data_IF_521820035665
#
_entry.id   IF_521820035665
#
_cell.length_a   1.000
_cell.length_b   1.000
_cell.length_c   1.000
_cell.angle_alpha   90.00
_cell.angle_beta   90.00
_cell.angle_gamma   90.00
#
_symmetry.space_group_name_H-M   'P 1'
#
loop_
_entity.id
_entity.type
_entity.pdbx_description
1 polymer ?
#
# COMPACT_ATOMS: atom_id res chain seq x y z
N UNK A 1 -36.33 15.75 -20.92
CA UNK A 1 -34.53 15.43 -20.63
C UNK A 1 -35.12 14.33 -19.37
N UNK A 2 -34.47 13.43 -19.85
CA UNK A 2 -34.42 11.96 -18.89
C UNK A 2 -33.15 12.63 -18.07
N UNK A 3 -32.79 13.13 -16.85
CA UNK A 3 -31.55 12.92 -16.61
C UNK A 3 -31.70 11.79 -16.12
N UNK A 4 -31.04 10.57 -16.64
CA UNK A 4 -30.66 9.45 -16.73
C UNK A 4 -29.76 9.38 -15.60
N UNK A 5 -29.90 9.39 -14.30
CA UNK A 5 -29.14 9.28 -12.85
C UNK A 5 -28.46 7.96 -13.23
N UNK A 6 -27.36 8.25 -13.79
CA UNK A 6 -26.30 7.16 -13.71
C UNK A 6 -25.42 7.22 -12.38
N UNK A 7 -26.09 6.16 -11.79
CA UNK A 7 -25.50 5.60 -10.66
C UNK A 7 -24.14 5.02 -10.60
N UNK A 8 -23.27 5.98 -10.42
CA UNK A 8 -21.39 5.83 -10.16
C UNK A 8 -20.70 4.32 -9.75
N UNK A 9 -21.26 3.32 -10.43
CA UNK A 9 -20.62 2.18 -9.52
C UNK A 9 -19.04 2.80 -8.87
N UNK A 10 -18.64 1.77 -7.94
CA UNK A 10 -17.14 2.30 -7.07
C UNK A 10 -16.08 2.39 -8.21
N UNK A 11 -15.99 1.62 -9.45
CA UNK A 11 -15.07 1.86 -10.58
C UNK A 11 -15.40 3.47 -10.79
N UNK A 12 -16.06 4.05 -10.89
CA UNK A 12 -16.06 5.31 -11.64
C UNK A 12 -15.56 6.46 -10.53
N UNK A 13 -15.62 6.39 -9.01
CA UNK A 13 -14.76 7.22 -8.03
C UNK A 13 -13.14 6.73 -7.92
N UNK A 14 -12.82 4.95 -8.30
CA UNK A 14 -11.52 4.70 -8.39
C UNK A 14 -10.98 5.64 -9.44
N UNK A 15 -11.69 6.00 -10.40
CA UNK A 15 -10.77 6.47 -11.40
C UNK A 15 -10.62 7.99 -10.94
N UNK A 16 -11.43 8.75 -10.44
CA UNK A 16 -11.50 10.49 -10.28
C UNK A 16 -10.70 10.50 -8.96
N UNK A 17 -10.56 9.59 -7.99
CA UNK A 17 -9.73 9.72 -6.63
C UNK A 17 -8.71 9.07 -7.45
N UNK A 18 -8.46 8.27 -8.08
CA UNK A 18 -6.84 8.38 -8.58
C UNK A 18 -6.35 9.19 -9.92
N UNK A 19 -7.31 9.79 -10.33
CA UNK A 19 -6.75 10.95 -11.20
C UNK A 19 -6.27 11.82 -10.40
N UNK A 20 -7.03 12.72 -9.26
CA UNK A 20 -6.77 13.08 -8.02
C UNK A 20 -5.18 13.10 -7.39
N UNK A 21 -5.44 12.02 -6.98
CA UNK A 21 -4.00 11.62 -6.56
C UNK A 21 -2.75 11.82 -7.36
N UNK A 22 -2.88 11.15 -8.41
CA UNK A 22 -1.57 11.83 -9.54
C UNK A 22 -1.74 13.12 -10.07
N UNK A 23 -2.91 14.18 -9.82
CA UNK A 23 -2.71 15.51 -10.03
C UNK A 23 -2.24 16.40 -8.84
N UNK A 24 -1.70 15.33 -7.72
CA UNK A 24 -1.31 16.18 -6.47
C UNK A 24 -2.49 16.82 -5.68
N UNK A 25 -3.47 16.65 -5.99
CA UNK A 25 -4.65 16.96 -5.26
C UNK A 25 -5.61 15.69 -3.99
N UNK A 26 -4.41 15.14 -3.37
CA UNK A 26 -5.06 13.89 -2.01
C UNK A 26 -6.08 14.61 -1.32
N UNK A 27 -5.94 15.87 -0.87
CA UNK A 27 -7.14 16.34 -0.11
C UNK A 27 -8.25 15.89 -0.86
N UNK A 28 -8.46 16.54 -2.12
CA UNK A 28 -9.64 16.53 -2.80
C UNK A 28 -10.33 14.83 -2.71
N UNK A 29 -8.86 14.03 -2.73
CA UNK A 29 -9.17 12.78 -3.33
C UNK A 29 -9.64 12.09 -1.53
N UNK A 30 -9.24 12.65 -0.79
CA UNK A 30 -9.72 12.50 0.69
C UNK A 30 -10.79 13.25 0.53
N UNK A 31 -11.17 14.06 0.39
CA UNK A 31 -13.20 14.34 1.35
C UNK A 31 -13.94 13.44 -0.30
N UNK A 32 -13.31 13.00 -1.39
CA UNK A 32 -14.36 11.97 -1.98
C UNK A 32 -14.24 10.88 -1.87
N UNK A 33 -13.12 10.39 -1.39
CA UNK A 33 -13.36 8.83 -0.53
C UNK A 33 -13.98 8.69 0.59
N UNK A 34 -13.74 10.03 1.93
CA UNK A 34 -14.48 9.88 3.11
C UNK A 34 -16.13 10.42 2.77
N UNK A 35 -16.48 10.77 1.31
CA UNK A 35 -18.02 11.17 1.03
C UNK A 35 -18.87 9.62 0.65
N UNK A 36 -17.99 9.09 -0.01
CA UNK A 36 -18.32 7.45 -1.02
C UNK A 36 -19.80 6.84 -0.31
N UNK A 37 -19.70 6.15 0.75
CA UNK A 37 -20.70 5.71 1.77
C UNK A 37 -21.59 6.65 2.07
N UNK A 38 -21.82 8.10 1.91
CA UNK A 38 -22.82 8.92 1.82
C UNK A 38 -23.81 9.13 0.66
N UNK A 39 -22.54 8.66 -1.06
CA UNK A 39 -23.06 8.60 -2.19
C UNK A 39 -24.05 7.43 -2.62
N UNK A 40 -23.91 6.11 -2.17
CA UNK A 40 -23.86 4.72 -1.90
C UNK A 40 -23.42 3.77 -2.24
N UNK A 41 -22.17 4.69 -2.98
CA UNK A 41 -21.09 3.82 -3.18
C UNK A 41 -20.00 3.05 -2.19
N UNK A 42 -19.50 2.21 -2.11
CA UNK A 42 -18.40 1.35 -0.37
C UNK A 42 -17.27 1.49 -1.52
N UNK A 43 -16.15 1.72 -0.53
CA UNK A 43 -14.81 1.67 -1.15
C UNK A 43 -14.48 0.19 -1.20
N UNK A 44 -13.95 -0.28 -2.19
CA UNK A 44 -13.21 -1.71 -2.08
C UNK A 44 -11.69 -1.69 -1.52
N UNK A 45 -10.88 -2.47 -2.01
CA UNK A 45 -9.47 -2.73 -1.77
C UNK A 45 -8.90 -2.16 -2.99
N UNK A 46 -9.27 -1.49 -3.95
CA UNK A 46 -8.76 -1.12 -5.08
C UNK A 46 -9.05 0.68 -4.61
N UNK A 47 -10.08 0.99 -3.73
CA UNK A 47 -10.10 2.22 -3.61
C UNK A 47 -9.21 2.93 -2.22
N UNK A 48 -9.10 2.04 -1.25
CA UNK A 48 -8.12 1.63 -0.30
C UNK A 48 -6.63 1.68 -0.93
N UNK A 49 -6.09 1.33 -1.92
CA UNK A 49 -4.88 0.91 -2.38
C UNK A 49 -4.67 2.51 -3.15
N UNK A 50 -5.41 2.87 -4.10
CA UNK A 50 -5.28 4.43 -4.77
C UNK A 50 -5.12 5.21 -3.47
N UNK A 51 -6.08 5.05 -2.28
CA UNK A 51 -6.17 6.97 -1.60
C UNK A 51 -4.59 6.22 -0.41
N UNK A 52 -4.32 4.79 -0.11
CA UNK A 52 -2.72 4.88 0.82
C UNK A 52 -1.83 5.26 -0.28
N UNK A 53 -1.26 4.66 -1.54
CA UNK A 53 -0.84 4.99 -2.48
C UNK A 53 -0.56 6.64 -2.59
N UNK A 54 -2.35 6.98 -2.94
CA UNK A 54 -2.08 9.05 -2.69
C UNK A 54 -1.24 9.29 -1.45
N UNK A 55 -1.64 9.19 -0.48
CA UNK A 55 -1.24 10.00 0.94
C UNK A 55 0.24 9.65 0.54
N UNK A 56 0.79 8.36 0.49
CA UNK A 56 2.16 7.75 0.66
C UNK A 56 2.81 8.99 -0.23
N UNK A 57 2.48 8.87 -1.37
CA UNK A 57 3.39 10.14 -2.55
C UNK A 57 2.95 11.65 -2.38
N UNK A 58 1.74 11.85 -1.61
CA UNK A 58 2.42 13.24 -0.55
C UNK A 58 3.28 13.21 0.67
N UNK A 59 3.83 12.37 1.20
CA UNK A 59 5.03 12.75 2.32
C UNK A 59 3.60 12.01 3.20
N UNK A 60 1.92 12.13 3.81
CA UNK A 60 1.09 11.69 4.48
C UNK A 60 1.84 10.39 5.20
N UNK A 61 2.36 10.11 5.34
CA UNK A 61 3.00 8.32 5.90
C UNK A 61 2.19 7.60 7.11
N UNK A 62 1.68 8.57 8.21
CA UNK A 62 0.81 8.63 9.27
C UNK A 62 -0.79 8.12 9.19
N UNK A 63 -1.24 9.32 8.36
CA UNK A 63 -2.58 8.87 7.87
C UNK A 63 -2.48 7.59 6.93
N UNK A 64 -1.50 7.08 6.09
CA UNK A 64 -1.58 6.07 5.12
C UNK A 64 -1.44 4.93 6.01
N UNK A 65 -0.98 4.91 7.37
CA UNK A 65 -1.10 3.94 8.44
C UNK A 65 -2.05 3.93 9.06
N UNK A 66 -2.87 5.02 9.12
CA UNK A 66 -3.85 4.80 9.69
C UNK A 66 -5.42 4.66 8.70
N UNK A 67 -5.28 4.51 7.45
CA UNK A 67 -5.89 4.16 6.48
C UNK A 67 -5.45 2.53 6.10
N UNK A 68 -4.27 2.52 6.08
CA UNK A 68 -4.18 0.86 6.11
C UNK A 68 -4.54 -0.34 7.19
N UNK A 69 -4.52 0.31 8.62
CA UNK A 69 -5.09 -0.42 10.18
C UNK A 69 -6.72 -0.23 9.60
N UNK A 70 -7.35 0.68 9.48
CA UNK A 70 -9.08 0.80 8.88
C UNK A 70 -9.41 0.12 7.80
N UNK A 71 -8.90 -0.46 7.01
CA UNK A 71 -8.88 -1.22 5.70
C UNK A 71 -9.12 -2.66 6.43
N UNK A 72 -8.04 -3.27 7.23
CA UNK A 72 -8.28 -4.52 7.67
C UNK A 72 -9.56 -3.83 9.17
N UNK A 73 -9.81 -3.09 9.84
CA UNK A 73 -11.01 -3.47 10.32
C UNK A 73 -11.90 -3.48 9.74
N UNK A 74 -12.35 -2.77 8.11
CA UNK A 74 -13.11 -2.73 7.49
C UNK A 74 -13.81 -4.09 7.08
N UNK A 75 -12.68 -5.11 7.26
CA UNK A 75 -12.58 -6.44 6.78
C UNK A 75 -12.22 -6.33 5.34
N UNK A 76 -11.55 -5.84 5.08
CA UNK A 76 -10.98 -5.92 3.96
C UNK A 76 -9.18 -5.98 3.98
N UNK A 77 -8.84 -7.42 2.92
CA UNK A 77 -7.36 -7.66 3.11
C UNK A 77 -6.91 -6.91 2.25
N UNK A 78 -5.58 -6.70 2.87
CA UNK A 78 -4.33 -5.89 1.90
C UNK A 78 -3.95 -7.16 0.68
N UNK A 79 -3.38 -6.50 -0.27
CA UNK A 79 -2.57 -7.21 -1.23
C UNK A 79 -1.44 -6.85 -1.31
N UNK A 80 -0.82 -7.84 -2.37
CA UNK A 80 0.64 -7.66 -2.10
C UNK A 80 1.33 -5.92 -3.01
N UNK A 81 0.00 -5.20 -3.68
CA UNK A 81 -0.03 -4.20 -4.29
C UNK A 81 0.48 -2.89 -2.68
N UNK A 82 -0.66 -3.30 -1.93
CA UNK A 82 -0.94 -2.32 -0.62
C UNK A 82 0.24 -2.22 0.07
N UNK A 83 0.61 -3.92 0.41
CA UNK A 83 2.63 -3.96 1.34
C UNK A 83 3.48 -3.43 0.78
N UNK A 84 3.58 -3.88 -0.42
CA UNK A 84 4.40 -3.24 -1.48
C UNK A 84 4.65 -1.66 -1.61
N UNK A 85 3.18 -0.95 -1.52
CA UNK A 85 3.13 0.59 -1.47
C UNK A 85 3.57 1.32 -0.29
N UNK A 86 3.29 0.69 0.86
CA UNK A 86 3.93 1.35 2.08
C UNK A 86 5.01 0.71 2.42
N UNK A 87 5.36 -0.39 2.51
CA UNK A 87 7.30 -0.99 2.81
C UNK A 87 8.11 0.49 1.88
N UNK A 88 7.67 0.61 0.60
CA UNK A 88 8.56 1.87 -0.45
C UNK A 88 8.35 3.05 0.17
N UNK A 89 7.04 3.50 0.96
CA UNK A 89 7.10 4.82 1.30
C UNK A 89 7.93 5.21 2.54
N UNK A 90 7.71 3.82 3.56
CA UNK A 90 8.51 4.23 4.68
C UNK A 90 10.06 4.40 4.47
N UNK A 91 10.09 3.61 3.88
CA UNK A 91 11.69 3.16 3.07
C UNK A 91 12.31 4.29 2.87
N UNK A 92 11.55 5.03 1.77
CA UNK A 92 11.86 6.14 1.10
C UNK A 92 11.85 7.63 2.34
N UNK A 93 10.50 7.73 3.40
CA UNK A 93 10.84 8.62 4.46
C UNK A 93 11.90 8.24 5.46
N UNK A 94 12.42 6.66 5.23
CA UNK A 94 14.05 6.90 6.24
C UNK A 94 13.81 5.93 7.58
N UNK A 95 12.09 5.38 7.95
CA UNK A 95 11.56 4.79 8.94
C UNK A 95 11.87 3.37 8.38
N UNK A 96 12.96 2.78 8.70
CA UNK A 96 13.04 1.40 8.06
C UNK A 96 12.70 0.49 9.78
N UNK A 97 12.52 0.95 10.69
CA UNK A 97 11.97 -0.02 11.58
C UNK A 97 10.20 -0.03 11.51
N UNK A 98 9.38 0.88 10.92
CA UNK A 98 8.09 0.30 9.95
C UNK A 98 8.37 -0.39 9.05
N UNK A 99 9.67 0.01 8.21
CA UNK A 99 9.59 -0.96 7.07
C UNK A 99 10.11 -2.43 6.70
N UNK A 100 10.32 -2.74 8.25
CA UNK A 100 11.03 -3.86 8.95
C UNK A 100 9.80 -4.99 9.07
N UNK A 101 9.20 -4.44 9.83
CA UNK A 101 7.46 -4.59 10.37
C UNK A 101 6.39 -5.01 9.37
N UNK A 102 6.57 -3.81 8.38
CA UNK A 102 5.25 -4.62 7.45
C UNK A 102 6.64 -6.14 6.56
N UNK A 103 7.71 -5.70 6.35
CA UNK A 103 8.40 -6.95 5.57
C UNK A 103 7.67 -8.40 6.26
N UNK A 104 7.95 -8.53 7.49
CA UNK A 104 7.57 -9.76 8.07
C UNK A 104 5.84 -9.70 8.37
N UNK A 105 5.20 -8.77 8.51
CA UNK A 105 3.84 -9.20 8.39
C UNK A 105 3.56 -9.19 6.69
N UNK A 106 3.75 -9.10 5.50
CA UNK A 106 3.46 -9.54 4.08
C UNK A 106 3.97 -10.59 3.86
N UNK A 107 5.17 -11.65 4.89
CA UNK A 107 5.59 -12.64 4.27
C UNK A 107 4.73 -13.12 5.19
N UNK A 108 4.30 -13.47 6.38
CA UNK A 108 3.18 -14.21 7.24
C UNK A 108 2.04 -13.91 6.58
N UNK A 109 1.18 -12.92 5.99
CA UNK A 109 0.44 -13.21 4.85
C UNK A 109 0.93 -13.78 3.31
N UNK A 110 2.00 -14.68 3.08
CA UNK A 110 2.25 -15.38 1.84
C UNK A 110 2.54 -14.44 0.90
N UNK A 111 2.67 -13.07 0.83
CA UNK A 111 3.10 -12.06 0.18
C UNK A 111 4.85 -12.13 0.01
N UNK A 112 5.31 -11.35 -1.27
CA UNK A 112 6.64 -10.99 -1.36
C UNK A 112 7.26 -9.56 -1.83
N UNK A 113 8.05 -9.16 -1.62
CA UNK A 113 8.69 -8.17 -1.70
C UNK A 113 9.00 -8.12 -3.93
N UNK A 114 8.23 -7.17 -4.53
CA UNK A 114 8.69 -7.09 -5.72
C UNK A 114 9.73 -6.19 -6.02
N UNK A 115 9.99 -6.45 -7.32
CA UNK A 115 11.23 -5.74 -7.98
C UNK A 115 11.45 -4.25 -7.59
N UNK A 116 11.09 -3.64 -7.18
CA UNK A 116 10.71 -2.04 -7.33
C UNK A 116 11.42 -1.88 -6.07
N UNK A 117 10.62 -2.97 -4.48
CA UNK A 117 10.90 -2.70 -3.07
C UNK A 117 12.59 -3.22 -3.42
N UNK A 118 12.61 -4.14 -4.12
CA UNK A 118 14.08 -4.75 -3.91
C UNK A 118 15.50 -3.64 -4.26
N UNK A 119 15.07 -3.07 -5.09
CA UNK A 119 15.84 -2.13 -5.76
C UNK A 119 16.18 -0.82 -5.02
N UNK A 120 14.92 -0.38 -4.23
CA UNK A 120 15.22 0.23 -3.64
C UNK A 120 15.88 0.28 -2.42
N UNK A 121 15.93 -1.13 -1.94
CA UNK A 121 17.09 -1.50 -0.70
C UNK A 121 18.26 -1.56 -1.15
N UNK A 122 18.53 -2.47 -2.81
CA UNK A 122 19.68 -2.28 -3.22
C UNK A 122 20.42 -0.79 -3.31
N UNK A 123 19.44 0.39 -3.67
CA UNK A 123 20.44 1.70 -3.96
C UNK A 123 20.37 2.35 -2.34
N UNK A 124 20.01 1.98 -1.53
CA UNK A 124 19.98 2.28 0.49
C UNK A 124 21.32 1.49 0.74
N UNK A 125 21.37 0.03 0.36
CA UNK A 125 22.72 -1.01 0.82
C UNK A 125 24.12 0.30 0.32
N UNK A 126 23.64 0.49 -1.02
CA UNK A 126 24.99 1.06 -2.19
C UNK A 126 25.31 2.86 -0.93
N UNK A 127 24.14 3.04 -0.97
CA UNK A 127 24.46 4.36 -0.05
C UNK A 127 24.85 4.12 1.42
N UNK A 128 24.98 3.40 2.00
CA UNK A 128 25.25 2.93 3.51
C UNK A 128 24.49 3.06 4.34
N UNK A 129 23.18 3.40 3.91
CA UNK A 129 21.77 3.61 5.08
C UNK A 129 21.47 2.17 5.33
N UNK A 130 21.21 1.36 4.88
CA UNK A 130 21.12 -0.19 5.13
C UNK A 130 22.00 -0.89 5.57
N UNK A 131 21.54 -2.12 6.21
CA UNK A 131 22.59 -3.20 6.09
C UNK A 131 22.51 -4.53 5.36
N UNK A 132 23.27 -5.32 5.22
CA UNK A 132 22.99 -6.23 4.95
C UNK A 132 21.69 -7.28 4.64
N UNK A 133 21.86 -7.62 6.28
CA UNK A 133 20.49 -8.37 7.15
C UNK A 133 19.35 -7.66 6.21
N UNK A 134 18.81 -6.64 5.57
CA UNK A 134 17.58 -5.87 5.43
C UNK A 134 17.27 -6.72 4.06
N UNK A 135 18.94 -6.53 3.16
CA UNK A 135 18.13 -7.81 2.05
C UNK A 135 17.83 -9.25 2.50
N UNK A 136 18.49 -9.92 3.22
CA UNK A 136 18.11 -11.54 3.69
C UNK A 136 16.48 -11.34 4.00
N UNK A 137 16.07 -9.94 5.06
CA UNK A 137 14.04 -9.94 5.24
C UNK A 137 13.43 -9.92 3.86
N UNK A 138 14.51 -9.05 2.71
CA UNK A 138 13.16 -9.20 1.53
C UNK A 138 13.28 -10.39 0.60
N UNK A 139 14.68 -11.29 1.01
CA UNK A 139 14.47 -13.01 0.15
C UNK A 139 13.28 -13.63 1.33
N UNK A 140 12.60 -14.44 0.07
CA UNK A 140 11.69 -15.28 1.25
C UNK A 140 12.49 -16.09 1.81
N UNK A 141 11.85 -17.16 2.69
CA UNK A 141 12.25 -17.91 3.62
C UNK A 141 13.04 -18.86 2.85
N UNK A 142 14.44 -19.17 3.32
CA UNK A 142 15.63 -19.51 2.86
C UNK A 142 14.79 -20.41 2.97
N UNK A 143 14.39 -21.40 1.52
CA UNK A 143 14.02 -22.80 1.88
C UNK A 143 15.51 -23.84 2.26
N UNK A 144 15.40 -23.78 3.27
CA UNK A 144 16.44 -24.70 4.22
C UNK A 144 16.12 -26.02 3.83
N UNK A 145 16.06 -26.81 2.24
CA UNK A 145 15.58 -27.88 2.25
C UNK A 145 16.45 -28.97 2.81
N UNK A 146 16.28 -29.10 4.23
CA UNK A 146 17.11 -29.65 5.02
C UNK A 146 15.93 -30.37 6.19
N UNK A 147 14.22 -31.06 5.48
CA UNK A 147 13.68 -31.43 6.82
C UNK A 147 12.77 -32.35 5.40
N UNK A 148 13.39 -33.18 4.34
CA UNK A 148 12.80 -34.17 4.01
C UNK A 148 13.23 -35.04 4.68
N UNK A 149 12.87 -35.69 6.20
CA UNK A 149 12.97 -37.41 6.26
C UNK A 149 12.37 -37.49 7.61
N UNK A 150 10.74 -37.49 7.96
CA UNK A 150 10.70 -39.21 7.99
C UNK A 150 8.94 -38.91 7.69
#
# INVERSE_FOLDING_TARGET
MHETKIDPGICIYNIIIHGMCNSSKVDDAWDLFCSLNFKGAKPDVKTYNIMIGGLCRKGSLSEADALFRKMKQDGYEPDGCTWNTLIRAHLRGGDITTSVQLIEEMKSCGFSSDASTVKIVMDMLSSGELNKSFLEMLSGPSRDKSASLV
#
